data_IF_821169724008
#
_entry.id   IF_821169724008
#
_cell.length_a   1.000
_cell.length_b   1.000
_cell.length_c   1.000
_cell.angle_alpha   90.00
_cell.angle_beta   90.00
_cell.angle_gamma   90.00
#
_symmetry.space_group_name_H-M   'P 1'
#
loop_
_entity.id
_entity.type
_entity.pdbx_description
1 polymer ?
#
# COMPACT_ATOMS: atom_id res chain seq x y z
N UNK A 1 -77.06 24.62 -5.99
CA UNK A 1 -76.09 25.04 -5.40
C UNK A 1 -75.82 26.36 -5.63
N UNK A 2 -75.45 26.87 -4.26
CA UNK A 2 -74.87 28.54 -4.59
C UNK A 2 -73.79 28.75 -4.80
N UNK A 3 -73.19 29.60 -5.69
CA UNK A 3 -72.05 29.99 -6.13
C UNK A 3 -71.11 30.59 -4.64
N UNK A 4 -71.65 30.10 -4.01
CA UNK A 4 -70.38 30.47 -2.95
C UNK A 4 -69.92 29.33 -1.90
N UNK A 5 -70.44 27.92 -2.73
CA UNK A 5 -70.18 27.00 -1.73
C UNK A 5 -69.43 26.29 -2.95
N UNK A 6 -68.90 26.36 -4.11
CA UNK A 6 -68.23 26.59 -5.22
C UNK A 6 -66.90 27.08 -4.69
N UNK A 7 -66.94 28.37 -4.63
CA UNK A 7 -65.58 29.13 -4.03
C UNK A 7 -64.89 28.84 -2.91
N UNK A 8 -65.75 28.47 -1.78
CA UNK A 8 -65.46 27.86 -0.35
C UNK A 8 -65.00 26.64 -0.46
N UNK A 9 -65.39 25.40 -1.92
CA UNK A 9 -64.42 24.41 -1.66
C UNK A 9 -62.78 24.61 -2.50
N UNK A 10 -63.38 25.75 -3.88
CA UNK A 10 -61.74 25.78 -4.49
C UNK A 10 -60.97 26.77 -3.23
N UNK A 11 -61.11 26.96 -2.15
CA UNK A 11 -60.36 27.56 -1.43
C UNK A 11 -59.53 26.61 -0.27
N UNK A 12 -60.17 25.82 0.12
CA UNK A 12 -60.08 24.54 0.72
C UNK A 12 -59.02 23.99 0.06
N UNK A 13 -59.57 23.38 -1.39
CA UNK A 13 -58.68 22.56 -2.16
C UNK A 13 -57.37 23.05 -2.56
N UNK A 14 -57.43 24.38 -2.51
CA UNK A 14 -56.07 24.75 -3.02
C UNK A 14 -55.12 25.46 -1.21
N UNK A 15 -55.67 25.13 0.05
CA UNK A 15 -55.27 25.15 0.89
C UNK A 15 -54.32 23.78 1.17
N UNK A 16 -55.54 23.00 0.82
CA UNK A 16 -54.70 21.62 0.59
C UNK A 16 -53.68 21.24 0.10
N UNK A 17 -53.98 22.06 -1.12
CA UNK A 17 -52.96 21.97 -2.44
C UNK A 17 -51.54 22.04 -2.09
N UNK A 18 -51.43 23.84 -1.22
CA UNK A 18 -50.50 24.32 -0.64
C UNK A 18 -50.00 23.28 0.61
N UNK A 19 -50.49 22.87 1.36
CA UNK A 19 -50.09 22.14 2.31
C UNK A 19 -49.33 20.62 1.80
N UNK A 20 -49.31 20.29 0.80
CA UNK A 20 -48.94 18.95 0.27
C UNK A 20 -47.39 19.37 -0.24
N UNK A 21 -47.72 20.74 -1.11
CA UNK A 21 -46.52 21.04 -1.95
C UNK A 21 -45.10 21.53 -0.70
N UNK A 22 -45.73 22.22 0.19
CA UNK A 22 -44.86 22.72 1.63
C UNK A 22 -44.02 21.07 2.26
N UNK A 23 -45.07 20.39 2.27
CA UNK A 23 -44.72 18.94 2.79
C UNK A 23 -43.47 18.35 1.96
N UNK A 24 -43.58 18.46 0.80
CA UNK A 24 -43.14 17.36 -0.35
C UNK A 24 -41.47 18.44 -0.90
N UNK A 25 -42.03 19.97 0.00
CA UNK A 25 -40.39 20.92 0.15
C UNK A 25 -39.76 20.34 1.08
N UNK A 26 -40.35 20.34 2.00
CA UNK A 26 -39.59 19.96 3.62
C UNK A 26 -39.12 18.27 3.33
N UNK A 27 -39.68 17.13 2.73
CA UNK A 27 -38.84 16.18 2.72
C UNK A 27 -37.87 16.42 1.68
N UNK A 28 -37.84 17.34 0.45
CA UNK A 28 -36.61 16.92 -0.02
C UNK A 28 -35.39 17.50 0.17
N UNK A 29 -35.79 18.64 1.25
CA UNK A 29 -34.79 19.78 1.97
C UNK A 29 -33.76 18.19 2.92
N UNK A 30 -34.69 18.03 3.66
CA UNK A 30 -34.16 16.47 4.45
C UNK A 30 -33.91 15.52 3.71
N UNK A 31 -34.44 15.07 2.72
CA UNK A 31 -33.12 14.17 1.73
C UNK A 31 -31.68 14.41 1.48
N UNK A 32 -32.16 15.82 0.73
CA UNK A 32 -30.53 16.63 0.66
C UNK A 32 -29.64 16.42 1.90
N UNK A 33 -30.41 17.19 2.60
CA UNK A 33 -29.06 17.16 3.77
C UNK A 33 -28.97 16.16 4.38
N UNK A 34 -29.74 14.69 4.34
CA UNK A 34 -29.12 13.35 4.83
C UNK A 34 -28.15 13.10 3.43
N UNK A 35 -28.53 13.25 2.46
CA UNK A 35 -27.16 12.76 1.51
C UNK A 35 -25.65 14.10 1.18
N UNK A 36 -26.43 15.26 1.85
CA UNK A 36 -25.00 15.73 1.59
C UNK A 36 -24.28 15.30 3.58
N UNK A 37 -24.82 15.25 4.20
CA UNK A 37 -24.41 14.30 5.68
C UNK A 37 -23.58 13.14 5.25
N UNK A 38 -23.95 11.96 4.86
CA UNK A 38 -23.38 10.49 4.24
C UNK A 38 -22.69 11.43 3.32
N UNK A 39 -22.62 11.69 2.10
CA UNK A 39 -21.61 11.93 1.24
C UNK A 39 -19.96 12.51 2.48
N UNK A 40 -20.45 13.64 2.80
CA UNK A 40 -19.43 14.55 3.93
C UNK A 40 -18.58 13.13 4.74
N UNK A 41 -19.27 12.36 5.68
CA UNK A 41 -18.73 11.49 6.57
C UNK A 41 -18.31 10.55 5.69
N UNK A 42 -18.64 10.13 4.69
CA UNK A 42 -18.19 9.00 3.93
C UNK A 42 -17.03 9.86 3.07
N UNK A 43 -16.76 10.98 2.83
CA UNK A 43 -15.46 11.51 1.97
C UNK A 43 -14.36 11.57 3.45
N UNK A 44 -14.98 12.11 4.84
CA UNK A 44 -13.68 12.24 6.12
C UNK A 44 -13.65 11.43 6.15
N UNK A 45 -13.79 9.69 5.63
CA UNK A 45 -13.26 8.82 6.39
C UNK A 45 -11.96 8.45 5.55
N UNK A 46 -11.74 8.80 4.66
CA UNK A 46 -10.86 8.46 3.87
C UNK A 46 -9.24 9.37 4.73
N UNK A 47 -8.95 8.48 5.65
CA UNK A 47 -7.58 8.80 5.93
C UNK A 47 -6.71 9.13 4.71
N UNK A 48 -5.65 9.74 4.59
CA UNK A 48 -4.69 9.92 3.22
C UNK A 48 -3.73 9.05 3.76
N UNK A 49 -3.31 7.80 3.24
CA UNK A 49 -1.99 7.19 3.49
C UNK A 49 -1.07 8.13 2.51
N UNK A 50 -0.35 7.70 3.65
CA UNK A 50 0.99 9.14 3.09
C UNK A 50 2.61 8.61 3.81
N UNK A 51 2.59 6.99 4.27
CA UNK A 51 3.33 6.39 4.91
C UNK A 51 4.21 5.83 3.67
N UNK A 52 5.74 5.78 3.53
CA UNK A 52 6.80 4.74 2.71
C UNK A 52 7.70 4.09 3.99
N UNK A 53 7.54 3.00 3.95
CA UNK A 53 7.44 1.84 4.71
C UNK A 53 9.21 1.02 3.84
N UNK A 54 10.39 1.30 3.90
CA UNK A 54 11.46 1.10 3.92
C UNK A 54 11.28 -0.49 4.48
N UNK A 55 11.26 -1.80 3.96
CA UNK A 55 11.39 -2.96 4.63
C UNK A 55 12.43 -3.80 3.54
N UNK A 56 13.07 -4.83 4.35
CA UNK A 56 13.92 -5.72 3.50
C UNK A 56 15.03 -6.30 5.21
N UNK A 57 15.85 -7.45 4.02
CA UNK A 57 16.68 -7.77 5.09
C UNK A 57 17.56 -7.37 5.86
N UNK A 58 18.30 -7.13 7.19
CA UNK A 58 19.29 -6.58 7.64
C UNK A 58 20.87 -6.71 6.65
N UNK A 59 21.21 -5.37 6.73
CA UNK A 59 22.67 -4.70 5.81
C UNK A 59 22.02 -4.90 4.46
N UNK A 60 20.51 -4.93 3.88
CA UNK A 60 20.36 -4.02 2.49
C UNK A 60 20.64 -3.03 2.55
N UNK A 61 20.76 -1.70 3.58
CA UNK A 61 20.82 -0.46 3.11
C UNK A 61 19.93 0.20 3.58
N UNK A 62 19.04 0.14 4.06
CA UNK A 62 18.04 0.61 4.39
C UNK A 62 18.38 1.83 5.41
N UNK A 63 18.64 1.64 6.28
CA UNK A 63 18.80 2.82 7.38
C UNK A 63 19.99 4.05 6.64
N UNK A 64 21.11 3.47 5.95
CA UNK A 64 21.60 4.35 5.15
C UNK A 64 20.61 5.56 4.09
N UNK A 65 19.96 4.63 3.62
CA UNK A 65 19.04 5.22 2.22
C UNK A 65 17.82 6.10 2.90
N UNK A 66 17.25 6.06 4.10
CA UNK A 66 16.60 6.92 4.68
C UNK A 66 17.25 7.69 5.52
N UNK A 67 18.74 7.83 5.89
CA UNK A 67 19.90 9.01 6.38
C UNK A 67 19.84 9.90 5.26
N UNK A 68 20.27 9.53 3.82
CA UNK A 68 20.55 9.79 3.04
C UNK A 68 19.29 10.97 2.34
N UNK A 69 17.80 10.47 2.22
CA UNK A 69 16.58 11.03 1.93
C UNK A 69 16.25 12.11 2.69
N UNK A 70 16.23 11.99 4.27
CA UNK A 70 16.16 12.62 5.65
C UNK A 70 16.82 13.67 5.98
N UNK A 71 18.23 13.65 6.40
CA UNK A 71 19.01 13.98 6.62
C UNK A 71 20.39 14.94 5.42
N UNK A 72 20.18 14.56 4.28
CA UNK A 72 21.05 14.76 3.39
C UNK A 72 22.58 14.59 3.80
N UNK A 73 22.62 13.47 4.35
CA UNK A 73 23.48 13.08 4.49
C UNK A 73 24.37 11.16 5.11
N UNK A 74 25.29 10.30 4.52
CA UNK A 74 25.75 9.48 4.80
C UNK A 74 25.97 9.50 6.33
N UNK A 75 25.77 8.89 7.39
CA UNK A 75 25.63 8.46 8.33
C UNK A 75 25.31 6.45 8.85
N UNK A 76 27.02 6.16 9.25
CA UNK A 76 27.78 4.64 9.95
C UNK A 76 26.14 4.00 10.33
N UNK A 77 26.12 3.85 9.90
CA UNK A 77 24.34 2.99 10.57
C UNK A 77 24.85 1.00 10.77
N UNK A 78 24.46 1.39 12.37
CA UNK A 78 24.21 -0.13 13.29
C UNK A 78 23.15 -0.78 12.71
N UNK A 79 22.73 -2.08 13.27
CA UNK A 79 21.37 -2.69 13.05
C UNK A 79 20.56 -2.16 14.05
N UNK A 80 19.19 -1.22 13.18
CA UNK A 80 18.54 -0.79 13.78
C UNK A 80 17.67 -1.64 14.96
N UNK A 81 17.10 -1.02 16.51
CA UNK A 81 16.28 -2.26 17.19
C UNK A 81 14.83 -1.54 17.65
N UNK A 82 15.01 -0.16 16.35
CA UNK A 82 13.51 0.92 16.75
C UNK A 82 13.86 1.35 15.85
N UNK A 83 12.15 1.49 14.67
CA UNK A 83 11.97 2.17 13.63
C UNK A 83 12.15 3.40 13.65
N UNK A 84 13.09 3.88 12.93
CA UNK A 84 13.07 5.60 12.40
C UNK A 84 12.17 6.32 11.46
N UNK A 85 11.70 7.16 11.99
CA UNK A 85 10.04 8.10 11.00
C UNK A 85 10.89 9.41 10.52
N UNK A 86 10.97 9.55 9.78
CA UNK A 86 11.25 11.13 8.86
C UNK A 86 9.89 11.56 8.13
N UNK A 87 10.01 13.04 7.80
CA UNK A 87 9.23 13.56 7.11
C UNK A 87 9.88 13.89 5.86
N UNK A 88 9.84 13.68 4.41
CA UNK A 88 9.99 13.62 3.10
C UNK A 88 9.57 14.93 2.42
N UNK A 89 9.40 15.77 2.23
CA UNK A 89 8.59 16.65 1.64
C UNK A 89 9.32 16.84 0.06
N UNK A 90 7.54 16.49 -0.94
CA UNK A 90 8.19 16.31 -2.30
C UNK A 90 7.54 17.42 -2.91
N UNK A 91 8.27 17.89 -4.24
CA UNK A 91 8.13 19.24 -4.47
C UNK A 91 6.82 19.24 -5.17
N UNK A 92 6.17 19.93 -4.79
CA UNK A 92 4.85 20.32 -5.66
C UNK A 92 3.78 19.06 -5.41
N UNK A 93 4.09 17.93 -4.47
CA UNK A 93 3.37 16.50 -4.18
C UNK A 93 2.73 17.22 -2.49
N UNK A 94 3.83 17.47 -1.48
CA UNK A 94 3.33 17.96 -0.04
C UNK A 94 4.04 16.05 0.39
N UNK A 95 4.13 16.61 1.68
CA UNK A 95 4.68 15.77 2.69
C UNK A 95 4.79 14.12 2.85
N UNK A 96 6.00 13.19 2.72
CA UNK A 96 5.61 11.46 2.84
C UNK A 96 6.13 11.45 4.21
N UNK A 97 5.65 10.22 4.76
CA UNK A 97 6.50 10.20 6.04
C UNK A 97 7.22 8.94 5.89
N UNK A 98 8.13 9.03 6.13
CA UNK A 98 9.10 7.66 5.54
C UNK A 98 9.93 7.11 7.00
N UNK A 99 8.96 5.57 6.58
CA UNK A 99 9.58 4.54 7.47
C UNK A 99 10.66 3.92 7.46
N UNK A 100 11.77 3.94 8.26
CA UNK A 100 12.41 3.03 8.38
C UNK A 100 12.47 1.46 8.99
N UNK A 101 12.06 0.27 8.72
CA UNK A 101 11.32 -0.60 9.53
C UNK A 101 12.59 -1.57 9.79
N UNK A 102 12.86 -1.83 10.87
CA UNK A 102 14.29 -3.16 11.49
C UNK A 102 14.00 -4.43 10.59
N UNK A 103 15.26 -4.76 10.12
CA UNK A 103 15.40 -6.14 9.17
C UNK A 103 15.32 -7.13 10.07
N UNK A 104 15.32 -7.27 10.90
CA UNK A 104 15.64 -8.24 11.77
C UNK A 104 14.71 -9.34 12.46
N UNK A 105 14.97 -10.59 11.77
CA UNK A 105 13.86 -11.90 11.60
C UNK A 105 12.51 -11.48 13.06
N UNK A 106 12.98 -11.51 14.41
CA UNK A 106 12.37 -11.45 15.20
C UNK A 106 11.51 -10.35 15.62
N UNK A 107 12.14 -9.24 14.83
CA UNK A 107 11.43 -7.88 15.19
C UNK A 107 10.28 -6.86 13.68
N UNK A 108 10.93 -7.62 12.49
CA UNK A 108 10.45 -6.97 11.40
C UNK A 108 8.71 -6.59 11.14
N UNK A 109 8.41 -8.12 11.62
CA UNK A 109 7.09 -8.18 11.09
C UNK A 109 5.91 -7.28 12.48
N UNK A 110 6.65 -7.14 13.69
CA UNK A 110 6.10 -6.66 14.10
C UNK A 110 5.78 -4.76 14.19
N UNK A 111 7.09 -4.41 13.77
CA UNK A 111 7.55 -2.90 13.37
C UNK A 111 6.38 -3.16 11.85
N UNK A 112 6.60 -3.83 11.05
CA UNK A 112 5.55 -3.45 9.80
C UNK A 112 3.86 -3.51 10.08
N UNK A 113 3.15 -4.68 10.72
CA UNK A 113 2.29 -4.39 11.23
C UNK A 113 1.50 -2.94 11.90
N UNK A 114 2.39 -2.32 12.60
CA UNK A 114 2.24 -0.87 12.90
C UNK A 114 2.28 -0.17 12.05
N UNK A 115 2.94 0.08 10.68
CA UNK A 115 2.44 1.21 9.90
C UNK A 115 1.91 0.71 8.40
N UNK A 116 1.89 -0.66 8.57
CA UNK A 116 1.19 -0.91 6.89
C UNK A 116 -0.13 -0.62 6.86
N UNK A 117 -0.88 -0.11 7.93
CA UNK A 117 -2.48 0.56 7.67
C UNK A 117 -2.09 1.54 6.91
N UNK A 118 -1.18 3.07 7.22
CA UNK A 118 -1.30 3.77 6.85
C UNK A 118 0.19 3.79 5.64
N UNK A 119 0.52 2.97 4.72
CA UNK A 119 1.13 2.63 3.83
C UNK A 119 0.78 3.33 2.56
N UNK A 120 1.38 3.77 2.11
CA UNK A 120 0.90 4.37 0.64
C UNK A 120 2.19 3.71 -0.28
N UNK A 121 2.87 3.53 0.03
CA UNK A 121 4.52 2.97 -1.04
C UNK A 121 4.77 1.84 0.31
N UNK A 122 5.45 0.81 -0.41
CA UNK A 122 6.63 0.23 0.04
C UNK A 122 7.71 0.28 -0.11
N UNK A 123 9.14 0.05 -0.23
CA UNK A 123 10.37 0.13 -0.87
C UNK A 123 10.97 -1.21 0.04
N UNK A 124 10.97 -2.27 -0.65
CA UNK A 124 11.50 -3.32 -0.26
C UNK A 124 12.83 -3.51 -1.09
N UNK A 125 14.05 -3.00 -0.14
CA UNK A 125 15.47 -2.95 -0.05
C UNK A 125 15.94 -4.24 -0.19
N UNK A 126 16.77 -4.64 -1.10
CA UNK A 126 17.93 -5.96 -1.09
C UNK A 126 19.39 -5.46 -1.12
N UNK A 127 20.28 -6.18 -0.78
CA UNK A 127 21.73 -5.87 -1.28
C UNK A 127 21.59 -7.23 -2.35
N UNK A 128 22.37 -5.86 -3.87
CA UNK A 128 22.42 -6.98 -5.04
C UNK A 128 23.29 -7.83 -5.39
N UNK A 129 24.57 -7.80 -4.13
CA UNK A 129 25.79 -8.29 -4.22
C UNK A 129 25.37 -9.67 -3.79
N UNK A 130 24.69 -10.12 -2.80
CA UNK A 130 24.47 -10.35 -1.85
C UNK A 130 23.53 -11.67 -1.90
N UNK A 131 22.34 -11.35 -2.82
CA UNK A 131 21.34 -11.84 -3.29
C UNK A 131 21.13 -13.63 -3.19
N UNK A 132 22.24 -13.96 -4.02
CA UNK A 132 22.36 -15.63 -4.00
C UNK A 132 22.18 -15.95 -2.50
N UNK A 133 22.89 -15.30 -1.74
CA UNK A 133 22.74 -16.39 -0.80
C UNK A 133 22.15 -16.09 -0.40
N UNK A 134 20.89 -15.06 -0.01
CA UNK A 134 20.36 -14.70 0.50
C UNK A 134 18.94 -14.90 0.07
N UNK A 135 18.53 -15.65 -1.14
CA UNK A 135 17.30 -15.85 -1.95
C UNK A 135 15.97 -16.28 -1.06
N UNK A 136 16.44 -17.17 -0.66
CA UNK A 136 15.38 -17.82 0.70
C UNK A 136 14.46 -16.71 1.35
N UNK A 137 15.52 -15.97 2.05
CA UNK A 137 15.41 -15.09 3.39
C UNK A 137 14.21 -14.00 2.67
N UNK A 138 15.09 -13.23 1.74
CA UNK A 138 14.48 -12.51 0.61
C UNK A 138 12.92 -12.88 -0.09
N UNK A 139 13.36 -14.07 -0.66
CA UNK A 139 11.96 -14.33 -1.12
C UNK A 139 10.98 -14.60 0.07
N UNK A 140 10.81 -15.22 0.99
CA UNK A 140 10.03 -15.72 1.91
C UNK A 140 9.42 -14.06 2.35
N UNK A 141 10.57 -13.10 2.64
CA UNK A 141 9.89 -12.06 3.78
C UNK A 141 9.39 -11.38 1.99
N UNK A 142 9.41 -11.37 1.44
CA UNK A 142 9.01 -10.47 -0.03
C UNK A 142 7.46 -11.10 -0.12
N UNK A 143 7.04 -12.47 -0.06
CA UNK A 143 6.19 -13.25 -0.07
C UNK A 143 5.42 -12.71 0.94
N UNK A 144 5.64 -12.74 2.26
CA UNK A 144 4.67 -12.28 3.44
C UNK A 144 4.64 -10.73 3.26
N UNK A 145 5.33 -10.27 2.69
CA UNK A 145 4.17 -8.89 2.55
C UNK A 145 3.77 -8.31 1.42
N UNK A 146 3.76 -9.42 0.49
CA UNK A 146 2.90 -9.26 -1.08
C UNK A 146 1.52 -10.16 -0.62
N UNK A 147 1.78 -11.19 0.08
CA UNK A 147 0.83 -11.63 0.75
C UNK A 147 -0.27 -11.25 2.19
N UNK A 148 0.23 -10.12 2.45
CA UNK A 148 -0.23 -9.88 3.90
C UNK A 148 -1.80 -9.08 3.15
N UNK A 149 -3.05 -9.29 3.54
CA UNK A 149 -4.15 -8.99 3.86
C UNK A 149 -4.86 -7.49 3.72
N UNK A 150 -3.80 -6.81 4.81
CA UNK A 150 -4.05 -5.45 4.55
C UNK A 150 -3.17 -4.68 3.45
N UNK A 151 -1.96 -5.54 3.50
CA UNK A 151 -1.22 -4.91 1.89
C UNK A 151 -2.18 -4.98 0.89
N UNK A 152 -2.83 -6.78 0.72
CA UNK A 152 -3.44 -6.47 -0.85
C UNK A 152 -4.67 -6.07 -0.96
N UNK A 153 -5.46 -5.57 0.49
CA UNK A 153 -6.94 -4.81 0.71
C UNK A 153 -6.43 -3.05 0.39
N UNK A 154 -5.12 -2.69 0.93
CA UNK A 154 -4.89 -0.84 0.77
C UNK A 154 -4.18 -0.96 -1.16
N UNK A 155 -3.74 -1.97 -1.50
CA UNK A 155 -2.82 -1.73 -2.85
C UNK A 155 -1.41 -0.93 -2.28
N UNK A 156 -1.03 -0.45 -2.21
CA UNK A 156 0.35 0.47 -1.71
C UNK A 156 1.23 0.39 -2.69
N UNK A 157 1.51 1.03 -3.90
CA UNK A 157 2.81 0.76 -4.83
C UNK A 157 3.93 0.10 -4.24
N UNK A 158 4.92 -0.91 -4.65
CA UNK A 158 5.59 -1.54 -4.34
C UNK A 158 7.11 -1.01 -5.09
N UNK A 159 7.95 -0.71 -4.49
CA UNK A 159 9.33 -0.61 -5.38
C UNK A 159 10.15 -1.69 -4.70
N UNK A 160 10.87 -2.50 -5.50
CA UNK A 160 11.72 -3.44 -5.11
C UNK A 160 13.54 -2.85 -5.82
N UNK A 161 13.79 -2.54 -4.60
CA UNK A 161 15.14 -1.82 -4.60
C UNK A 161 16.24 -2.47 -4.15
N UNK A 162 16.83 -2.69 -5.43
CA UNK A 162 17.83 -3.37 -5.67
C UNK A 162 19.31 -2.40 -5.38
N UNK A 163 19.70 -2.75 -4.32
CA UNK A 163 20.83 -1.46 -3.37
C UNK A 163 22.12 -2.45 -3.80
N UNK A 164 23.22 -1.26 -3.56
CA UNK A 164 24.62 -1.93 -3.42
C UNK A 164 25.19 -2.03 -5.07
N UNK A 165 24.80 -1.21 -6.10
CA UNK A 165 24.85 -1.27 -7.01
C UNK A 165 26.39 -0.74 -7.79
N UNK A 166 27.14 -0.24 -6.57
CA UNK A 166 28.44 0.15 -6.20
C UNK A 166 29.06 -0.75 -6.46
N UNK A 167 29.22 -2.16 -5.91
CA UNK A 167 29.33 -3.60 -5.74
C UNK A 167 29.86 -3.96 -7.28
N UNK A 168 30.85 -4.07 -8.42
CA UNK A 168 31.26 -4.26 -9.35
C UNK A 168 30.09 -5.97 -9.91
N UNK A 169 29.86 -6.99 -8.53
CA UNK A 169 29.50 -8.24 -8.76
C UNK A 169 27.89 -7.82 -8.87
N UNK A 170 27.20 -7.09 -8.51
CA UNK A 170 26.12 -6.64 -7.74
C UNK A 170 24.84 -7.01 -9.47
N UNK A 171 24.16 -7.62 -8.89
CA UNK A 171 23.14 -8.23 -10.22
C UNK A 171 22.01 -7.16 -10.18
N UNK A 172 21.51 -6.59 -11.64
CA UNK A 172 21.18 -5.56 -11.93
C UNK A 172 19.49 -6.02 -11.74
N UNK A 173 18.33 -5.12 -11.91
CA UNK A 173 17.23 -5.10 -11.66
C UNK A 173 16.42 -6.33 -12.24
N UNK A 174 16.98 -6.31 -13.56
CA UNK A 174 16.08 -7.52 -14.40
C UNK A 174 16.65 -8.51 -14.07
N UNK A 175 17.55 -9.12 -13.81
CA UNK A 175 18.00 -10.06 -13.24
C UNK A 175 17.36 -10.77 -11.92
N UNK A 176 17.79 -9.67 -11.30
CA UNK A 176 16.83 -9.82 -9.86
C UNK A 176 14.96 -10.05 -9.82
N UNK A 177 14.68 -9.52 -10.61
CA UNK A 177 13.47 -10.16 -10.82
C UNK A 177 13.44 -11.48 -11.66
N UNK A 178 14.06 -11.85 -13.09
CA UNK A 178 13.77 -13.54 -13.00
C UNK A 178 14.29 -14.54 -11.75
N UNK A 179 15.57 -13.78 -10.77
CA UNK A 179 15.50 -14.97 -10.02
C UNK A 179 14.56 -14.67 -8.73
N UNK A 180 14.01 -13.77 -8.07
CA UNK A 180 13.02 -13.64 -7.30
C UNK A 180 11.61 -14.35 -8.08
N UNK A 181 11.25 -14.55 -9.47
CA UNK A 181 9.94 -15.24 -9.91
C UNK A 181 10.06 -16.23 -9.64
N UNK A 182 11.95 -17.28 -9.83
CA UNK A 182 11.67 -18.73 -9.96
C UNK A 182 11.23 -18.95 -8.34
N UNK A 183 11.83 -18.32 -7.60
CA UNK A 183 11.93 -18.31 -6.27
C UNK A 183 10.60 -18.79 -5.36
N UNK A 184 9.88 -17.41 -5.92
CA UNK A 184 8.61 -17.29 -5.38
C UNK A 184 7.72 -18.40 -5.85
N UNK A 185 7.52 -18.90 -6.98
CA UNK A 185 6.79 -20.00 -7.76
C UNK A 185 7.03 -21.36 -6.89
N UNK A 186 8.41 -21.40 -6.29
CA UNK A 186 8.90 -22.37 -5.36
C UNK A 186 8.11 -22.14 -3.93
N UNK A 187 7.97 -21.13 -3.33
CA UNK A 187 7.51 -20.52 -2.51
C UNK A 187 5.89 -20.92 -2.48
N UNK A 188 5.26 -20.79 -3.21
CA UNK A 188 3.78 -20.49 -3.23
C UNK A 188 3.50 -21.57 -3.36
N UNK A 189 4.03 -22.88 -4.01
CA UNK A 189 3.87 -23.76 -4.62
C UNK A 189 3.81 -25.22 -3.51
N UNK A 190 5.33 -24.71 -2.16
CA UNK A 190 4.77 -25.25 -0.83
C UNK A 190 4.00 -25.08 -0.42
N UNK A 191 3.72 -23.48 0.00
CA UNK A 191 2.37 -23.10 0.45
C UNK A 191 1.04 -23.88 0.33
N UNK A 192 0.92 -23.76 -0.92
CA UNK A 192 -0.45 -24.13 -1.29
C UNK A 192 -0.69 -25.51 -0.75
N UNK A 193 0.35 -26.18 -0.86
CA UNK A 193 0.72 -27.68 -0.81
C UNK A 193 0.40 -28.25 0.44
N UNK A 194 1.21 -27.21 1.34
CA UNK A 194 0.92 -27.36 3.12
C UNK A 194 -0.44 -27.10 3.75
N UNK A 195 -1.31 -26.12 2.65
CA UNK A 195 -2.19 -25.44 3.23
C UNK A 195 -3.37 -26.75 2.58
N UNK A 196 -3.32 -27.56 1.53
CA UNK A 196 -4.26 -28.56 0.80
C UNK A 196 -4.37 -29.66 1.87
N UNK A 197 -3.00 -30.17 2.35
CA UNK A 197 -2.99 -31.14 3.64
C UNK A 197 -3.22 -30.33 4.97
N UNK A 198 -3.65 -29.60 5.29
CA UNK A 198 -4.54 -29.11 7.05
C UNK A 198 -5.78 -28.61 6.35
N UNK A 199 -6.33 -28.35 5.07
CA UNK A 199 -7.36 -27.89 4.71
C UNK A 199 -8.94 -29.07 4.61
N UNK A 200 -8.61 -30.39 4.98
CA UNK A 200 -9.89 -31.25 5.23
C UNK A 200 -10.94 -30.94 5.95
N UNK A 201 -10.87 -29.72 6.81
CA UNK A 201 -11.98 -29.06 7.82
C UNK A 201 -12.02 -27.34 7.32
N UNK A 202 -11.67 -26.62 6.60
CA UNK A 202 -12.50 -25.86 6.77
C UNK A 202 -12.01 -24.65 5.47
N UNK A 203 -13.21 -23.99 5.17
CA UNK A 203 -13.21 -23.04 4.08
C UNK A 203 -13.14 -21.68 4.36
N UNK A 204 -11.49 -22.11 4.66
CA UNK A 204 -10.25 -20.93 3.96
C UNK A 204 -10.21 -20.80 2.81
N UNK A 205 -10.84 -19.50 1.81
CA UNK A 205 -10.18 -18.62 1.03
C UNK A 205 -8.66 -18.69 1.21
N UNK A 206 -7.66 -19.90 0.41
CA UNK A 206 -6.13 -19.69 0.69
C UNK A 206 -5.70 -18.36 -0.44
N UNK A 207 -5.02 -16.85 0.05
CA UNK A 207 -4.29 -16.08 -0.66
C UNK A 207 -3.57 -16.93 -1.62
N UNK A 208 -3.94 -17.00 -3.14
CA UNK A 208 -2.97 -17.29 -3.78
C UNK A 208 -2.48 -15.94 -4.56
N UNK A 209 -0.98 -15.79 -4.39
CA UNK A 209 -0.11 -15.00 -5.04
C UNK A 209 0.37 -14.66 -6.56
N UNK A 210 -0.23 -14.12 -7.38
CA UNK A 210 -0.49 -14.13 -8.81
C UNK A 210 -1.84 -15.40 -9.32
N UNK A 211 -0.94 -15.55 -10.49
CA UNK A 211 -2.36 -16.34 -11.19
C UNK A 211 -1.75 -17.65 -11.03
N UNK A 212 -2.90 -18.91 -10.68
CA UNK A 212 -2.29 -20.17 -11.02
C UNK A 212 -2.71 -20.94 -12.12
N UNK A 213 -1.70 -22.20 -12.21
CA UNK A 213 -1.88 -23.33 -13.50
C UNK A 213 -0.77 -21.94 -14.85
N UNK A 214 -0.02 -21.50 -13.50
CA UNK A 214 1.63 -20.75 -14.90
C UNK A 214 2.36 -20.23 -13.32
N UNK A 215 3.99 -20.51 -14.51
CA UNK A 215 4.69 -19.90 -13.50
C UNK A 215 4.49 -18.44 -12.94
N UNK A 216 5.04 -17.62 -12.17
CA UNK A 216 4.94 -16.91 -11.04
C UNK A 216 5.63 -15.43 -11.98
N UNK A 217 5.23 -14.89 -12.25
CA UNK A 217 5.36 -13.21 -12.75
C UNK A 217 5.12 -12.07 -11.89
N UNK A 218 5.72 -10.74 -11.51
CA UNK A 218 5.57 -9.71 -11.06
C UNK A 218 4.35 -9.47 -11.87
N UNK A 219 4.05 -9.59 -12.97
CA UNK A 219 3.44 -8.81 -13.95
C UNK A 219 1.79 -9.57 -13.20
N UNK A 220 2.06 -10.54 -12.71
CA UNK A 220 0.43 -11.21 -12.66
C UNK A 220 -0.04 -10.84 -11.19
N UNK A 221 0.49 -9.81 -10.32
CA UNK A 221 0.11 -9.66 -9.04
C UNK A 221 -1.10 -8.45 -9.74
N UNK A 222 -2.14 -8.36 -9.58
CA UNK A 222 -3.02 -7.78 -10.64
C UNK A 222 -3.64 -6.91 -8.90
N UNK A 223 -3.18 -6.99 -7.73
CA UNK A 223 -3.88 -6.28 -6.82
C UNK A 223 -2.62 -5.10 -6.39
N UNK A 224 -1.26 -5.30 -7.09
CA UNK A 224 -0.08 -4.39 -6.78
C UNK A 224 0.25 -4.08 -7.84
N UNK A 225 0.89 -2.84 -8.26
CA UNK A 225 1.89 -2.05 -8.61
C UNK A 225 2.79 -2.38 -8.11
N UNK A 226 3.90 -3.62 -8.74
CA UNK A 226 5.67 -3.89 -8.34
C UNK A 226 6.50 -3.45 -9.28
N UNK A 227 7.02 -2.71 -9.20
CA UNK A 227 8.23 -2.45 -9.84
C UNK A 227 9.68 -2.40 -9.11
N UNK A 228 10.51 -2.62 -10.45
CA UNK A 228 12.02 -2.68 -10.11
C UNK A 228 13.16 -1.61 -10.43
N UNK A 229 13.92 -1.08 -9.22
CA UNK A 229 14.71 -0.11 -9.46
C UNK A 229 16.18 -0.33 -8.98
N UNK A 230 17.48 0.05 -9.71
CA UNK A 230 18.72 -0.21 -9.19
C UNK A 230 19.12 1.01 -8.07
N UNK A 231 19.44 1.16 -7.15
CA UNK A 231 20.37 2.41 -6.34
C UNK A 231 21.83 1.97 -5.92
N UNK A 232 22.73 3.06 -5.37
CA UNK A 232 23.77 2.52 -4.03
C UNK A 232 23.42 3.93 -3.04
N UNK A 233 22.98 3.41 -2.40
CA UNK A 233 23.02 4.78 -1.14
C UNK A 233 24.57 4.49 -1.00
N UNK A 234 25.89 3.71 -1.11
CA UNK A 234 26.86 4.16 -0.92
C UNK A 234 27.36 5.23 -1.90
N UNK A 235 27.07 5.48 -2.80
CA UNK A 235 27.38 6.76 -3.79
C UNK A 235 26.17 7.75 -4.42
N UNK A 236 25.30 7.67 -3.03
CA UNK A 236 24.05 8.58 -3.32
C UNK A 236 23.34 8.46 -4.47
N UNK A 237 23.33 7.45 -5.37
CA UNK A 237 22.66 7.04 -6.50
C UNK A 237 21.45 6.97 -5.97
N UNK A 238 20.87 7.66 -5.74
CA UNK A 238 19.40 7.49 -5.35
C UNK A 238 18.34 8.19 -6.81
N UNK A 239 18.64 7.90 -7.81
CA UNK A 239 17.25 9.07 -8.52
C UNK A 239 16.35 8.21 -9.07
N UNK A 240 16.58 6.94 -8.90
CA UNK A 240 15.22 6.37 -9.88
C UNK A 240 14.73 5.91 -8.45
N UNK A 241 14.94 5.85 -6.95
CA UNK A 241 13.94 6.15 -5.86
C UNK A 241 13.44 7.24 -5.92
N UNK A 242 14.26 8.38 -6.19
CA UNK A 242 13.42 9.98 -5.61
C UNK A 242 12.49 9.81 -6.94
N UNK A 243 12.92 9.39 -8.22
CA UNK A 243 11.63 9.51 -9.21
C UNK A 243 10.58 8.88 -8.43
N UNK A 244 10.66 7.42 -8.30
CA UNK A 244 9.21 6.64 -7.50
C UNK A 244 9.03 7.25 -6.82
N UNK A 245 9.34 7.55 -5.81
CA UNK A 245 8.57 8.65 -4.10
C UNK A 245 7.81 10.09 -5.26
N UNK A 246 8.06 10.06 -5.88
CA UNK A 246 7.87 11.21 -6.71
C UNK A 246 6.29 10.87 -7.22
N UNK A 247 6.40 9.73 -8.26
CA UNK A 247 5.24 8.86 -8.47
C UNK A 247 4.25 8.55 -7.36
N UNK A 248 5.09 8.01 -6.43
CA UNK A 248 3.54 7.79 -5.67
C UNK A 248 3.27 9.08 -4.87
N UNK A 249 4.07 10.03 -4.40
CA UNK A 249 3.28 11.03 -3.72
C UNK A 249 2.16 11.67 -4.25
#
# INVERSE_FOLDING_TARGET
MSKKDETFRGVLDAEEKHAHWGTIGVALIVGLITLFIFLFVWRKGRVSRRGICLVGLCESGKTLIFSQLIYKKAVESFTSMKENVGVLDIANKGALKLIDIPGHERVRQRFFDSYKNTARGIVFVLDSFSLNKDIRDVAEYLYTILSDPVVSSNRPQVLILCNKQDHPLAKGPQVIQSVLEKEMNVLRNTQTNQLEAVAEGGNRKSFYLGQGGKNFEFADIRSLRVEFAASSAQTEDLENLKKWLQSVA
#
